data_IF_327416002818
#
_entry.id   IF_327416002818
#
_cell.length_a   1.000
_cell.length_b   1.000
_cell.length_c   1.000
_cell.angle_alpha   90.00
_cell.angle_beta   90.00
_cell.angle_gamma   90.00
#
_symmetry.space_group_name_H-M   'P 1'
#
loop_
_entity.id
_entity.type
_entity.pdbx_description
1 polymer ?
#
# COMPACT_ATOMS: atom_id res chain seq x y z
N UNK A 1 4.48 32.13 -0.12
CA UNK A 1 4.96 32.98 -1.29
C UNK A 1 3.50 33.06 -1.91
N UNK A 2 2.67 33.74 -1.72
CA UNK A 2 1.27 34.25 -2.10
C UNK A 2 2.16 35.74 -3.08
N UNK A 3 2.25 35.06 -4.78
CA UNK A 3 2.07 36.65 -5.43
C UNK A 3 1.05 37.30 -5.63
N UNK A 4 1.44 38.18 -4.77
CA UNK A 4 0.18 39.34 -5.21
C UNK A 4 0.34 40.03 -6.54
N UNK A 5 -0.69 39.52 -7.20
CA UNK A 5 -1.24 39.57 -9.05
C UNK A 5 -1.48 41.32 -9.27
N UNK A 6 -0.57 41.73 -9.30
CA UNK A 6 -0.12 43.30 -9.71
C UNK A 6 -1.49 44.21 -10.09
N UNK A 7 -2.36 45.23 -9.53
CA UNK A 7 -3.24 45.82 -10.49
C UNK A 7 -3.24 46.36 -11.63
N UNK A 8 -4.25 45.45 -12.79
CA UNK A 8 -4.45 45.78 -13.64
C UNK A 8 -4.33 47.09 -13.53
N UNK A 9 -3.68 47.62 -14.42
CA UNK A 9 -3.66 49.03 -14.68
C UNK A 9 -4.41 49.50 -15.65
N UNK A 10 -5.52 50.46 -15.78
CA UNK A 10 -6.46 50.72 -16.44
C UNK A 10 -6.07 51.27 -17.55
N UNK A 11 -6.04 50.08 -18.62
CA UNK A 11 -5.89 50.07 -19.97
C UNK A 11 -7.15 50.79 -20.41
N UNK A 12 -7.37 52.25 -20.93
CA UNK A 12 -8.24 52.84 -21.34
C UNK A 12 -8.78 51.81 -22.50
N UNK A 13 -10.03 51.76 -22.17
CA UNK A 13 -10.74 50.69 -22.98
C UNK A 13 -10.47 50.87 -24.58
N UNK A 14 -10.27 49.87 -25.31
CA UNK A 14 -10.14 50.34 -26.50
C UNK A 14 -10.92 51.16 -27.71
N UNK A 15 -12.09 50.57 -27.02
CA UNK A 15 -13.52 51.05 -27.32
C UNK A 15 -13.36 53.07 -27.10
N UNK A 16 -12.85 53.08 -25.56
CA UNK A 16 -12.92 54.73 -25.39
C UNK A 16 -11.86 55.72 -26.59
N UNK A 17 -10.72 54.56 -27.05
CA UNK A 17 -10.13 55.23 -28.17
C UNK A 17 -10.61 55.38 -29.60
N UNK A 18 -11.36 54.27 -29.65
CA UNK A 18 -12.28 54.72 -31.15
C UNK A 18 -13.43 56.13 -31.04
N UNK A 19 -14.11 56.24 -29.91
CA UNK A 19 -14.44 57.37 -29.96
C UNK A 19 -14.21 58.36 -29.79
N UNK A 20 -12.58 58.49 -29.12
CA UNK A 20 -11.92 59.51 -29.44
C UNK A 20 -11.07 59.71 -30.44
N UNK A 21 -10.73 59.20 -31.34
CA UNK A 21 -10.60 59.13 -32.94
C UNK A 21 -11.27 60.13 -33.74
N UNK A 22 -12.99 59.06 -33.45
CA UNK A 22 -13.96 59.51 -34.21
C UNK A 22 -14.17 61.21 -33.63
N UNK A 23 -14.58 61.54 -32.65
CA UNK A 23 -14.92 62.80 -32.28
C UNK A 23 -13.63 63.52 -33.05
N UNK A 24 -12.37 63.43 -32.53
CA UNK A 24 -11.21 64.40 -33.37
C UNK A 24 -11.35 64.30 -34.59
N UNK A 25 -11.71 63.18 -35.64
CA UNK A 25 -11.45 63.01 -36.57
C UNK A 25 -12.69 64.36 -37.24
N UNK A 26 -14.08 64.20 -36.34
CA UNK A 26 -14.85 65.25 -36.87
C UNK A 26 -14.95 66.79 -36.43
N UNK A 27 -13.94 66.72 -35.54
CA UNK A 27 -13.67 68.29 -35.01
C UNK A 27 -12.70 68.48 -36.35
N UNK A 28 -11.29 68.16 -36.80
CA UNK A 28 -10.62 68.10 -37.61
C UNK A 28 -11.68 68.74 -39.51
N UNK A 29 -12.55 67.72 -39.71
CA UNK A 29 -13.14 67.87 -40.90
C UNK A 29 -13.92 69.21 -40.87
N UNK A 30 -14.47 69.75 -39.79
CA UNK A 30 -15.28 70.97 -39.49
C UNK A 30 -14.55 72.04 -39.60
N UNK A 31 -12.69 71.89 -39.09
CA UNK A 31 -11.68 72.70 -39.28
C UNK A 31 -11.39 72.69 -41.04
N UNK A 32 -11.44 72.26 -41.71
CA UNK A 32 -10.87 71.82 -42.97
C UNK A 32 -12.46 72.29 -43.73
N UNK A 33 -13.62 72.41 -43.36
CA UNK A 33 -14.02 72.71 -43.98
C UNK A 33 -14.59 74.49 -44.11
N UNK A 34 -14.29 75.15 -42.95
CA UNK A 34 -13.94 76.30 -42.87
C UNK A 34 -12.61 76.81 -43.23
N UNK A 35 -11.63 76.56 -43.51
CA UNK A 35 -10.32 76.57 -44.48
C UNK A 35 -10.74 77.06 -45.86
N UNK A 36 -11.74 75.91 -46.12
CA UNK A 36 -12.72 75.97 -47.72
C UNK A 36 -13.00 76.76 -47.78
N UNK A 37 -13.80 77.18 -47.24
CA UNK A 37 -14.46 78.59 -46.70
C UNK A 37 -14.41 79.87 -47.53
N UNK A 38 -13.09 80.07 -46.33
CA UNK A 38 -12.38 80.72 -46.53
C UNK A 38 -11.13 80.77 -47.57
N UNK A 39 -11.03 80.15 -48.02
CA UNK A 39 -9.17 80.15 -49.25
C UNK A 39 -9.63 78.92 -50.09
N UNK A 40 -10.49 77.92 -50.09
CA UNK A 40 -10.84 77.94 -51.24
C UNK A 40 -10.47 76.09 -51.14
N UNK A 41 -10.74 75.04 -52.14
CA UNK A 41 -10.78 73.89 -51.92
C UNK A 41 -8.67 73.31 -52.51
N UNK A 42 -8.17 74.59 -52.40
CA UNK A 42 -6.69 74.39 -53.32
C UNK A 42 -5.95 74.34 -51.66
N UNK A 43 -6.57 75.08 -50.90
CA UNK A 43 -5.80 75.13 -49.61
C UNK A 43 -5.41 73.70 -48.73
N UNK A 44 -6.56 72.26 -48.68
CA UNK A 44 -6.45 71.41 -48.30
C UNK A 44 -6.38 70.39 -48.92
N UNK A 45 -6.13 70.24 -50.61
CA UNK A 45 -6.12 69.07 -51.33
C UNK A 45 -4.95 68.39 -51.17
N UNK A 46 -3.62 69.32 -50.33
CA UNK A 46 -2.60 67.83 -49.91
C UNK A 46 -2.71 67.29 -48.35
N UNK A 47 -3.28 68.34 -47.90
CA UNK A 47 -3.77 67.62 -46.23
C UNK A 47 -4.30 66.73 -46.61
N UNK A 48 -5.63 66.65 -46.71
CA UNK A 48 -6.79 65.93 -46.78
C UNK A 48 -6.57 64.28 -46.91
N UNK A 49 -5.89 63.95 -48.19
CA UNK A 49 -5.05 62.73 -48.12
C UNK A 49 -4.18 62.15 -46.94
N UNK A 50 -3.49 62.89 -46.68
CA UNK A 50 -2.47 62.88 -45.40
C UNK A 50 -3.31 62.46 -44.05
N UNK A 51 -4.35 63.07 -43.64
CA UNK A 51 -4.92 63.17 -42.66
C UNK A 51 -5.67 62.01 -42.77
N UNK A 52 -6.78 61.30 -43.92
CA UNK A 52 -7.64 59.86 -43.94
C UNK A 52 -6.28 58.83 -43.89
N UNK A 53 -4.82 58.86 -44.30
CA UNK A 53 -3.92 57.80 -44.26
C UNK A 53 -4.02 57.81 -42.70
N UNK A 54 -3.61 58.63 -42.32
CA UNK A 54 -3.59 58.78 -40.52
C UNK A 54 -4.37 58.20 -39.91
N UNK A 55 -6.04 58.56 -39.90
CA UNK A 55 -7.15 58.20 -39.53
C UNK A 55 -7.01 56.70 -39.43
N UNK A 56 -6.89 56.03 -40.89
CA UNK A 56 -6.66 54.84 -41.15
C UNK A 56 -5.95 53.85 -40.37
N UNK A 57 -4.61 54.63 -40.09
CA UNK A 57 -3.94 53.91 -39.36
C UNK A 57 -3.54 54.02 -37.88
N UNK A 58 -4.45 54.84 -37.82
CA UNK A 58 -5.05 54.98 -36.17
C UNK A 58 -6.09 53.46 -35.57
N UNK A 59 -6.84 53.91 -36.72
CA UNK A 59 -7.95 52.52 -36.90
C UNK A 59 -7.47 51.15 -36.85
N UNK A 60 -6.54 51.09 -37.84
CA UNK A 60 -5.26 50.28 -37.76
C UNK A 60 -4.80 49.63 -36.70
N UNK A 61 -3.96 50.35 -35.85
CA UNK A 61 -4.00 50.31 -35.18
C UNK A 61 -4.72 50.22 -33.63
N UNK A 62 -5.92 50.74 -33.47
CA UNK A 62 -6.47 50.21 -32.49
C UNK A 62 -7.50 48.92 -32.38
N UNK A 63 -7.30 48.42 -33.96
CA UNK A 63 -7.97 47.06 -34.09
C UNK A 63 -7.10 46.34 -33.50
N UNK A 64 -5.75 46.13 -33.85
CA UNK A 64 -4.79 45.52 -33.29
C UNK A 64 -4.49 45.32 -32.12
N UNK A 65 -4.86 46.41 -31.15
CA UNK A 65 -4.81 46.80 -29.31
C UNK A 65 -6.14 45.73 -29.06
N UNK A 66 -7.21 45.72 -29.70
CA UNK A 66 -8.11 45.03 -29.42
C UNK A 66 -7.81 43.90 -29.57
N UNK A 67 -7.84 42.50 -30.84
CA UNK A 67 -7.16 41.85 -31.13
C UNK A 67 -5.96 41.04 -30.12
N UNK A 68 -5.28 42.23 -29.68
CA UNK A 68 -4.39 41.68 -28.41
C UNK A 68 -4.68 41.55 -27.41
N UNK A 69 -5.91 42.57 -26.61
CA UNK A 69 -6.44 42.67 -25.71
C UNK A 69 -7.39 41.46 -25.77
N UNK A 70 -8.19 40.94 -26.29
CA UNK A 70 -9.02 40.01 -26.40
C UNK A 70 -8.21 38.70 -26.29
N UNK A 71 -7.38 38.35 -26.74
CA UNK A 71 -6.08 37.08 -27.02
C UNK A 71 -5.62 37.51 -25.58
N UNK A 72 -5.11 38.24 -24.77
CA UNK A 72 -4.94 38.30 -23.67
C UNK A 72 -6.25 37.80 -22.38
N UNK A 73 -7.15 38.21 -22.43
CA UNK A 73 -8.00 38.01 -21.66
C UNK A 73 -8.37 36.33 -22.11
N UNK A 74 -8.29 35.81 -23.32
CA UNK A 74 -7.99 34.28 -23.29
C UNK A 74 -7.32 33.46 -22.60
N UNK A 75 -5.96 33.62 -22.86
CA UNK A 75 -5.17 33.39 -21.87
C UNK A 75 -4.90 33.67 -20.49
N UNK A 76 -5.95 34.81 -20.19
CA UNK A 76 -5.69 35.07 -18.49
C UNK A 76 -7.12 33.22 -18.19
N UNK A 77 -8.23 33.33 -19.20
CA UNK A 77 -8.87 32.10 -18.50
C UNK A 77 -8.62 30.97 -18.67
N UNK A 78 -8.07 30.84 -19.41
CA UNK A 78 -6.97 29.38 -19.74
C UNK A 78 -6.29 29.38 -18.49
N UNK A 79 -5.59 30.10 -18.08
CA UNK A 79 -4.71 30.44 -16.64
C UNK A 79 -5.14 29.61 -15.72
N UNK A 80 -6.24 30.62 -15.28
CA UNK A 80 -7.51 30.78 -14.28
C UNK A 80 -8.00 29.01 -13.98
N UNK A 81 -8.21 28.18 -15.34
CA UNK A 81 -8.82 27.41 -15.74
C UNK A 81 -7.62 25.68 -15.51
N UNK A 82 -6.19 26.70 -15.42
CA UNK A 82 -5.20 25.78 -15.17
C UNK A 82 -4.87 25.56 -14.01
N UNK A 83 -5.25 26.38 -13.59
CA UNK A 83 -4.45 26.65 -11.63
C UNK A 83 -5.69 25.69 -10.98
N UNK A 84 -6.84 26.39 -10.96
CA UNK A 84 -8.01 25.43 -10.64
C UNK A 84 -7.86 24.04 -10.77
N UNK A 85 -7.26 23.41 -11.85
CA UNK A 85 -7.29 22.04 -12.45
C UNK A 85 -5.87 21.76 -11.24
N UNK A 86 -4.94 22.52 -11.40
CA UNK A 86 -3.65 22.15 -11.11
C UNK A 86 -3.53 21.85 -8.80
N UNK A 87 -4.51 23.02 -8.37
CA UNK A 87 -4.76 22.53 -6.65
C UNK A 87 -5.58 21.77 -6.45
N UNK A 88 -6.48 21.25 -7.72
CA UNK A 88 -7.41 20.23 -7.34
C UNK A 88 -6.63 18.31 -7.32
N UNK A 89 -5.55 18.59 -8.65
CA UNK A 89 -4.51 17.42 -8.50
C UNK A 89 -3.70 17.89 -7.40
N UNK A 90 -3.49 18.93 -6.57
CA UNK A 90 -2.35 18.99 -5.67
C UNK A 90 -3.16 18.68 -4.42
N UNK A 91 -4.24 18.55 -3.94
CA UNK A 91 -5.37 18.34 -2.91
C UNK A 91 -5.47 17.12 -2.87
N UNK A 92 -5.61 16.21 -4.01
CA UNK A 92 -5.91 14.84 -4.79
C UNK A 92 -4.68 14.28 -4.27
N UNK A 93 -3.46 14.21 -4.52
CA UNK A 93 -2.16 13.76 -4.03
C UNK A 93 -1.66 13.87 -2.93
N UNK A 94 -2.14 14.69 -2.25
CA UNK A 94 -2.16 15.43 -0.50
C UNK A 94 -3.03 14.17 0.08
N UNK A 95 -4.29 14.01 -0.28
CA UNK A 95 -5.22 12.99 0.37
C UNK A 95 -4.65 11.77 -0.05
N UNK A 96 -4.05 11.17 -1.34
CA UNK A 96 -3.35 9.89 -1.66
C UNK A 96 -2.30 9.51 -0.33
N UNK A 97 -1.27 10.47 -0.63
CA UNK A 97 -0.30 10.60 0.46
C UNK A 97 -0.53 10.16 2.17
N UNK A 98 -1.65 10.75 2.26
CA UNK A 98 -2.27 10.52 3.54
C UNK A 98 -2.85 9.12 3.85
N UNK A 99 -3.41 8.70 2.92
CA UNK A 99 -4.14 7.72 2.85
C UNK A 99 -3.24 6.34 2.48
N UNK A 100 -1.88 6.31 1.89
CA UNK A 100 -1.13 5.51 1.97
C UNK A 100 -0.13 5.17 3.44
N UNK A 101 0.33 6.59 4.10
CA UNK A 101 0.29 6.67 5.67
C UNK A 101 -0.38 5.48 5.93
N UNK A 102 -1.47 5.66 6.60
CA UNK A 102 -2.76 5.30 7.12
C UNK A 102 -2.81 3.42 6.68
N UNK A 103 -2.65 3.35 5.47
CA UNK A 103 -2.50 2.01 4.83
C UNK A 103 -0.88 1.38 5.08
N UNK A 104 0.25 1.77 5.36
CA UNK A 104 1.63 1.49 5.80
C UNK A 104 1.71 1.51 6.73
N UNK A 105 0.72 2.05 7.97
CA UNK A 105 0.91 2.22 9.52
C UNK A 105 -0.07 0.47 10.19
N UNK A 106 -1.11 0.98 8.82
CA UNK A 106 -2.03 -0.76 9.35
C UNK A 106 -1.86 -1.74 8.99
N UNK A 107 -0.61 -1.99 8.07
CA UNK A 107 -0.28 -3.59 7.96
C UNK A 107 0.80 -3.79 8.64
N UNK A 108 1.64 -2.37 8.93
CA UNK A 108 2.59 -2.66 9.73
C UNK A 108 2.47 -3.08 10.88
N UNK A 109 1.19 -2.95 11.44
CA UNK A 109 0.25 -3.45 12.88
C UNK A 109 0.19 -4.45 12.78
N UNK A 110 -0.70 -4.92 11.37
CA UNK A 110 -1.27 -6.43 11.55
C UNK A 110 0.30 -7.28 11.30
N UNK A 111 1.18 -7.04 10.68
CA UNK A 111 2.33 -7.64 10.79
C UNK A 111 3.14 -7.77 11.70
N UNK A 112 3.54 -6.84 12.91
CA UNK A 112 3.45 -6.75 14.02
C UNK A 112 2.78 -8.03 14.87
N UNK A 113 1.54 -8.03 14.55
CA UNK A 113 0.73 -8.86 15.31
C UNK A 113 0.95 -10.08 14.82
N UNK A 114 1.02 -10.79 13.77
CA UNK A 114 1.43 -12.14 13.26
C UNK A 114 2.57 -12.40 13.54
N UNK A 115 3.69 -11.47 13.42
CA UNK A 115 5.16 -11.90 14.21
C UNK A 115 5.12 -12.24 15.45
N UNK A 116 4.24 -11.44 16.35
CA UNK A 116 4.05 -11.92 17.87
C UNK A 116 3.68 -13.12 17.85
N UNK A 117 2.18 -13.49 16.85
CA UNK A 117 1.44 -15.11 17.58
C UNK A 117 2.20 -16.17 17.36
N UNK A 118 3.32 -15.92 16.01
CA UNK A 118 4.15 -16.66 15.51
C UNK A 118 5.28 -16.99 16.84
N UNK A 119 5.59 -16.01 17.04
CA UNK A 119 6.61 -16.27 18.51
C UNK A 119 5.94 -16.89 19.31
N UNK A 120 4.98 -16.76 20.19
CA UNK A 120 4.12 -17.44 20.81
C UNK A 120 3.93 -18.92 20.45
N UNK A 121 3.88 -19.13 19.06
CA UNK A 121 3.24 -20.70 18.89
C UNK A 121 4.91 -21.00 18.47
N UNK A 122 5.62 -20.63 18.15
CA UNK A 122 6.82 -21.45 18.49
C UNK A 122 7.57 -21.94 19.59
N UNK A 123 7.79 -20.73 20.39
CA UNK A 123 7.48 -20.81 22.20
C UNK A 123 6.46 -22.35 22.45
N UNK A 124 5.10 -22.11 22.26
CA UNK A 124 4.22 -23.50 22.73
C UNK A 124 4.73 -24.75 21.79
N UNK A 125 5.16 -25.00 20.44
CA UNK A 125 5.72 -26.01 19.75
C UNK A 125 7.07 -26.61 20.61
N UNK A 126 7.89 -25.74 20.79
CA UNK A 126 8.74 -26.20 21.53
C UNK A 126 8.64 -27.24 23.26
N UNK A 127 8.02 -26.08 23.98
CA UNK A 127 7.17 -27.30 25.05
C UNK A 127 6.58 -28.55 24.91
N UNK A 128 5.98 -28.44 23.66
CA UNK A 128 5.40 -29.72 23.85
C UNK A 128 6.39 -30.40 23.27
N UNK A 129 7.40 -30.50 22.36
CA UNK A 129 8.56 -31.27 21.84
C UNK A 129 9.24 -31.71 23.23
N UNK A 130 9.70 -31.01 23.91
CA UNK A 130 10.16 -30.70 25.40
C UNK A 130 9.18 -32.27 26.22
N UNK A 131 8.02 -32.12 26.42
CA UNK A 131 6.89 -32.42 27.04
C UNK A 131 6.98 -34.35 26.34
N UNK A 132 6.84 -34.19 24.80
CA UNK A 132 6.80 -35.47 23.98
C UNK A 132 8.35 -36.23 24.33
N UNK A 133 9.52 -35.56 24.54
CA UNK A 133 10.72 -36.12 24.49
C UNK A 133 10.84 -36.45 26.39
N UNK A 134 9.76 -35.91 27.35
CA UNK A 134 10.28 -36.08 28.79
C UNK A 134 9.20 -37.34 28.88
N UNK A 135 8.55 -37.87 27.99
CA UNK A 135 7.58 -38.88 27.76
C UNK A 135 8.00 -40.04 27.44
N UNK A 136 8.79 -39.62 25.92
CA UNK A 136 9.00 -40.77 25.53
C UNK A 136 10.83 -41.87 26.51
N UNK A 137 11.30 -40.44 26.95
CA UNK A 137 12.13 -40.96 28.27
C UNK A 137 11.72 -42.13 29.44
N UNK A 138 10.13 -41.32 29.87
CA UNK A 138 9.27 -42.04 31.03
C UNK A 138 9.35 -43.43 30.50
N UNK A 139 8.82 -43.32 29.12
CA UNK A 139 8.20 -44.89 28.36
C UNK A 139 9.16 -45.91 28.55
N UNK A 140 10.35 -45.38 27.85
CA UNK A 140 11.52 -46.51 27.99
C UNK A 140 12.17 -46.94 29.35
N UNK A 141 12.56 -45.90 30.31
CA UNK A 141 12.37 -46.22 31.62
C UNK A 141 11.72 -47.48 32.32
N UNK A 142 10.46 -47.24 31.77
CA UNK A 142 9.18 -48.54 32.11
C UNK A 142 9.33 -49.67 31.53
N UNK A 143 9.76 -49.75 30.08
CA UNK A 143 9.97 -50.77 29.43
C UNK A 143 11.24 -51.69 29.74
N UNK A 144 11.99 -50.98 30.52
CA UNK A 144 13.44 -51.40 31.05
C UNK A 144 13.11 -51.91 31.92
N UNK A 145 12.44 -51.44 32.82
CA UNK A 145 11.84 -52.01 34.32
C UNK A 145 11.22 -53.22 33.81
N UNK A 146 10.25 -53.40 32.99
CA UNK A 146 9.61 -54.24 32.52
C UNK A 146 10.15 -55.60 32.03
N UNK A 147 11.43 -55.49 31.36
CA UNK A 147 11.85 -56.15 30.88
C UNK A 147 12.74 -56.72 31.97
N UNK A 148 13.33 -56.34 32.73
CA UNK A 148 13.92 -56.91 34.47
C UNK A 148 12.83 -57.56 35.25
N UNK A 149 11.63 -57.18 34.97
CA UNK A 149 11.03 -57.73 35.98
C UNK A 149 10.58 -59.21 35.29
N UNK A 150 10.14 -59.48 33.70
CA UNK A 150 10.52 -60.01 33.14
C UNK A 150 11.67 -61.13 33.23
N UNK A 151 12.71 -60.89 33.27
CA UNK A 151 13.69 -61.98 33.48
C UNK A 151 14.04 -62.61 34.75
N UNK A 152 13.13 -61.52 35.65
CA UNK A 152 13.08 -62.16 37.36
C UNK A 152 12.26 -63.36 37.46
N UNK A 153 10.89 -63.29 36.96
CA UNK A 153 9.62 -63.63 36.77
C UNK A 153 10.49 -65.31 35.94
N UNK A 154 10.89 -65.42 35.39
CA UNK A 154 11.62 -66.37 34.30
C UNK A 154 12.55 -67.01 35.20
N UNK A 155 13.46 -66.20 36.01
CA UNK A 155 14.65 -67.32 36.89
C UNK A 155 13.59 -67.63 37.98
N UNK A 156 13.07 -67.17 38.85
CA UNK A 156 11.69 -67.51 39.13
C UNK A 156 11.39 -68.95 39.11
N UNK A 157 10.73 -69.10 38.01
CA UNK A 157 9.79 -70.08 37.36
C UNK A 157 11.19 -71.21 37.52
N UNK A 158 12.29 -70.70 37.20
CA UNK A 158 13.19 -71.60 36.75
C UNK A 158 13.33 -72.63 37.96
N UNK A 159 13.78 -71.50 39.01
CA UNK A 159 14.33 -71.75 40.50
C UNK A 159 12.79 -73.15 41.01
N UNK A 160 11.90 -72.41 40.63
CA UNK A 160 10.92 -73.51 41.26
C UNK A 160 10.20 -74.58 40.13
N UNK A 161 10.98 -74.50 39.28
CA UNK A 161 10.78 -75.91 38.75
C UNK A 161 11.52 -76.93 38.79
N UNK A 162 12.97 -76.55 39.11
CA UNK A 162 14.14 -76.83 39.48
C UNK A 162 13.27 -78.03 41.10
N UNK A 163 12.79 -76.69 41.72
CA UNK A 163 12.80 -77.20 43.44
C UNK A 163 11.52 -78.22 43.24
N UNK A 164 10.69 -78.28 42.17
CA UNK A 164 9.80 -79.28 42.47
C UNK A 164 10.06 -80.78 41.19
N UNK A 165 11.18 -80.22 40.60
CA UNK A 165 11.81 -81.33 40.08
C UNK A 165 12.54 -82.32 41.17
N UNK A 166 13.28 -81.43 42.25
CA UNK A 166 13.72 -82.54 43.25
C UNK A 166 12.95 -82.98 44.32
N UNK A 167 11.90 -82.32 44.27
CA UNK A 167 10.84 -82.91 45.42
C UNK A 167 9.96 -84.25 44.44
N UNK A 168 9.67 -84.21 43.30
CA UNK A 168 9.34 -85.47 42.76
C UNK A 168 10.34 -86.50 43.33
N UNK A 169 11.52 -86.57 42.45
CA UNK A 169 12.71 -87.00 43.07
C UNK A 169 12.89 -87.58 44.54
N UNK A 170 12.54 -86.80 45.26
CA UNK A 170 12.63 -87.34 47.07
C UNK A 170 11.94 -88.29 47.42
N UNK A 171 10.29 -87.64 46.72
CA UNK A 171 9.21 -88.36 46.73
C UNK A 171 9.04 -90.21 46.00
N UNK A 172 9.76 -90.12 44.99
CA UNK A 172 10.32 -91.34 44.09
C UNK A 172 11.38 -92.29 44.74
N UNK A 173 12.36 -91.34 45.88
CA UNK A 173 13.25 -92.63 46.58
C UNK A 173 12.00 -93.01 47.83
N UNK A 174 11.06 -92.50 48.83
CA UNK A 174 10.51 -92.60 49.48
C UNK A 174 9.27 -93.73 49.06
N UNK A 175 8.92 -94.08 47.81
CA UNK A 175 8.45 -94.83 47.17
C UNK A 175 8.72 -96.48 47.49
N UNK A 176 8.62 -97.64 48.44
CA UNK A 176 9.71 -98.60 48.30
C UNK A 176 9.50 -99.60 47.04
N UNK A 177 10.73 -100.15 46.18
CA UNK A 177 10.34 -101.39 45.71
C UNK A 177 9.50 -102.34 45.59
N UNK A 178 8.88 -102.23 44.39
CA UNK A 178 7.84 -103.47 44.28
C UNK A 178 8.66 -104.47 45.18
N UNK A 179 7.69 -105.68 45.93
CA UNK A 179 8.19 -106.91 46.42
C UNK A 179 8.86 -107.47 45.58
N UNK A 180 9.99 -108.49 45.48
CA UNK A 180 10.13 -109.36 45.22
C UNK A 180 8.98 -110.74 44.60
N UNK A 181 8.87 -110.85 43.40
CA UNK A 181 7.76 -112.29 43.22
C UNK A 181 7.93 -113.48 43.78
N UNK A 182 7.14 -113.75 45.47
CA UNK A 182 7.96 -115.09 46.17
C UNK A 182 7.57 -115.91 45.05
N UNK A 183 9.08 -117.02 45.54
CA UNK A 183 9.22 -118.31 44.71
C UNK A 183 7.53 -119.07 45.00
N UNK A 184 7.31 -119.48 43.65
CA UNK A 184 6.08 -120.38 43.52
C UNK A 184 6.21 -121.94 43.85
N UNK A 185 5.44 -122.58 44.39
CA UNK A 185 5.59 -123.26 45.37
C UNK A 185 6.01 -124.63 44.41
N UNK A 186 6.96 -125.40 45.17
CA UNK A 186 7.33 -126.89 44.71
C UNK A 186 7.02 -127.88 43.83
N UNK A 187 7.76 -128.34 42.53
CA UNK A 187 7.15 -129.87 42.90
C UNK A 187 8.92 -131.04 43.05
N UNK A 188 8.91 -131.84 43.95
CA UNK A 188 9.40 -133.30 44.11
C UNK A 188 10.84 -132.84 44.03
#
# INVERSE_FOLDING_TARGET
>A
MEEIFGEEGESASPALCEELVSGLAAGLYGELERLVGAYGRGAVAGLLPQLVSVLEALERAGGHIRERDEALELLRDDRLGLLGQYERERAGRKRAEERYMELEDAVEQERKGHKAALSRLDGQSRRLEEKARSYADQLASLEDQKVALLKELSALAQTHGKMVQSYKELKALTVPPPAPPGPRPSRY
#
